data_IF_823233333514
#
_entry.id   IF_823233333514
#
_cell.length_a   1.000
_cell.length_b   1.000
_cell.length_c   1.000
_cell.angle_alpha   90.00
_cell.angle_beta   90.00
_cell.angle_gamma   90.00
#
_symmetry.space_group_name_H-M   'P 1'
#
loop_
_entity.id
_entity.type
_entity.pdbx_description
1 polymer ?
#
# COMPACT_ATOMS: atom_id res chain seq x y z
N UNK A 1 2.82 -17.25 -10.55
CA UNK A 1 2.13 -15.51 -10.18
C UNK A 1 2.53 -14.67 -10.62
N UNK A 2 1.19 -14.42 -12.21
CA UNK A 2 0.57 -13.73 -13.31
C UNK A 2 1.94 -12.16 -13.42
N UNK A 3 2.04 -11.10 -12.37
CA UNK A 3 1.93 -10.20 -12.23
C UNK A 3 3.75 -9.48 -11.84
N UNK A 4 4.19 -10.94 -11.78
CA UNK A 4 6.07 -10.68 -11.28
C UNK A 4 6.32 -9.80 -9.95
N UNK A 5 5.47 -10.23 -9.05
CA UNK A 5 5.71 -9.24 -7.86
C UNK A 5 7.26 -9.46 -7.05
N UNK A 6 7.71 -10.74 -7.37
CA UNK A 6 8.84 -11.02 -6.89
C UNK A 6 10.45 -10.12 -7.74
N UNK A 7 9.83 -9.39 -9.22
CA UNK A 7 10.71 -9.17 -9.77
C UNK A 7 10.58 -7.52 -9.70
N UNK A 8 9.43 -7.11 -10.02
CA UNK A 8 8.97 -5.75 -9.84
C UNK A 8 7.71 -5.52 -9.10
N UNK A 9 7.81 -5.28 -7.78
CA UNK A 9 6.67 -5.17 -6.80
C UNK A 9 5.88 -3.84 -7.07
N UNK A 10 6.30 -2.78 -7.72
CA UNK A 10 5.40 -1.82 -7.86
C UNK A 10 4.45 -1.86 -9.17
N UNK A 11 5.39 -2.47 -10.07
CA UNK A 11 4.81 -2.86 -11.84
C UNK A 11 3.52 -4.29 -11.56
N UNK A 12 4.54 -4.78 -10.38
CA UNK A 12 3.13 -5.56 -10.39
C UNK A 12 2.19 -5.17 -9.44
N UNK A 13 1.87 -4.47 -8.52
CA UNK A 13 0.82 -3.47 -8.19
C UNK A 13 0.10 -2.78 -9.20
N UNK A 14 1.20 -2.34 -10.01
CA UNK A 14 0.37 -1.35 -11.24
C UNK A 14 -0.37 -2.11 -12.10
N UNK A 15 -0.01 -3.34 -12.76
CA UNK A 15 -0.42 -4.26 -13.48
C UNK A 15 -1.62 -4.66 -13.18
N UNK A 16 -1.77 -5.51 -11.83
CA UNK A 16 -3.07 -5.81 -11.17
C UNK A 16 -3.67 -4.59 -10.43
N UNK A 17 -3.45 -3.23 -10.55
CA UNK A 17 -4.95 -2.34 -11.11
C UNK A 17 -5.12 -2.32 -11.74
N UNK A 18 -4.26 -1.57 -12.96
CA UNK A 18 -4.98 -1.63 -13.94
C UNK A 18 -6.06 -2.96 -15.00
N UNK A 19 -5.45 -3.92 -14.58
CA UNK A 19 -6.30 -5.17 -14.75
C UNK A 19 -7.61 -5.18 -14.61
N UNK A 20 -7.92 -4.91 -12.93
CA UNK A 20 -9.13 -4.42 -12.54
C UNK A 20 -9.79 -3.57 -12.90
N UNK A 21 -9.27 -2.10 -13.51
CA UNK A 21 -10.08 -1.40 -13.72
C UNK A 21 -10.24 -1.20 -15.55
N UNK A 22 -9.34 -2.15 -15.81
CA UNK A 22 -10.16 -2.80 -17.52
C UNK A 22 -11.25 -3.51 -17.50
N UNK A 23 -11.50 -4.04 -16.07
CA UNK A 23 -12.53 -5.21 -16.02
C UNK A 23 -14.01 -4.50 -15.74
N UNK A 24 -13.63 -3.70 -15.47
CA UNK A 24 -14.77 -2.96 -15.05
C UNK A 24 -14.70 -1.64 -15.75
N UNK A 25 -14.44 -1.63 -17.01
CA UNK A 25 -14.48 -1.11 -17.95
C UNK A 25 -15.68 -1.68 -18.86
N UNK A 26 -14.94 -3.01 -19.55
CA UNK A 26 -15.39 -4.04 -20.23
C UNK A 26 -16.68 -4.46 -20.08
N UNK A 27 -16.75 -3.98 -18.40
CA UNK A 27 -18.18 -4.85 -17.72
C UNK A 27 -19.24 -3.35 -18.11
N UNK A 28 -19.03 -1.98 -18.72
CA UNK A 28 -19.19 -1.37 -18.88
C UNK A 28 -19.77 -0.41 -17.46
N UNK A 29 -18.77 -0.58 -16.76
CA UNK A 29 -19.08 0.06 -14.90
C UNK A 29 -17.60 0.95 -15.13
N UNK A 30 -18.33 2.45 -14.45
CA UNK A 30 -16.98 3.08 -14.15
C UNK A 30 -16.46 2.57 -13.04
N UNK A 31 -14.97 2.57 -13.35
CA UNK A 31 -14.15 2.20 -12.42
C UNK A 31 -13.74 2.80 -11.18
N UNK A 32 -14.23 1.88 -10.19
CA UNK A 32 -14.20 2.47 -8.77
C UNK A 32 -13.34 1.62 -8.42
N UNK A 33 -11.95 1.97 -7.25
CA UNK A 33 -11.13 0.68 -6.72
C UNK A 33 -10.34 1.93 -5.75
N UNK A 34 -10.51 1.17 -4.60
CA UNK A 34 -10.17 1.66 -3.60
C UNK A 34 -8.91 0.13 -3.09
N UNK A 35 -7.74 0.46 -2.67
CA UNK A 35 -6.50 -0.37 -2.46
C UNK A 35 -5.12 0.11 -1.60
N UNK A 36 -5.58 -0.34 0.03
CA UNK A 36 -4.69 -0.53 0.60
C UNK A 36 -4.22 -2.04 1.17
N UNK A 37 -2.77 -1.87 0.53
CA UNK A 37 -2.16 -3.51 0.93
C UNK A 37 -0.87 -3.41 1.14
N UNK A 38 -0.19 -4.26 2.07
CA UNK A 38 0.95 -5.12 2.69
C UNK A 38 1.34 -6.11 2.43
N UNK A 39 2.46 -6.59 1.33
CA UNK A 39 3.00 -7.32 1.02
C UNK A 39 4.83 -7.40 1.24
N UNK A 40 5.22 -8.59 1.43
CA UNK A 40 6.97 -8.95 1.52
C UNK A 40 7.75 -9.90 0.79
N UNK A 41 8.70 -9.53 0.54
CA UNK A 41 9.77 -10.23 -0.46
C UNK A 41 10.43 -11.33 0.83
N UNK A 42 9.95 -10.98 2.35
CA UNK A 42 11.32 -11.36 3.86
C UNK A 42 12.00 -10.56 3.83
N UNK A 43 12.76 -9.43 2.44
CA UNK A 43 14.21 -8.58 2.77
C UNK A 43 13.14 -6.77 3.10
N UNK A 44 12.17 -6.55 2.36
CA UNK A 44 11.48 -5.48 2.14
C UNK A 44 10.03 -5.59 2.70
N UNK A 45 9.11 -4.52 3.49
CA UNK A 45 8.03 -4.78 3.40
C UNK A 45 7.69 -3.62 2.57
N UNK A 46 6.70 -3.41 1.54
CA UNK A 46 5.76 -3.48 0.70
C UNK A 46 5.03 -2.96 0.69
N UNK A 47 4.58 -1.19 0.78
CA UNK A 47 2.96 -1.24 0.49
C UNK A 47 2.38 -0.28 -0.51
N UNK A 48 0.73 0.05 -0.84
CA UNK A 48 0.38 0.98 -1.60
C UNK A 48 -0.66 1.43 -1.14
N UNK A 49 -1.10 2.64 -1.01
CA UNK A 49 -2.30 3.19 -1.01
C UNK A 49 -2.94 4.07 -2.37
N UNK A 50 -3.68 3.51 -2.75
CA UNK A 50 -4.35 3.89 -4.06
C UNK A 50 -5.95 4.16 -3.86
N UNK A 51 -6.48 4.93 -4.57
CA UNK A 51 -8.06 4.98 -5.22
C UNK A 51 -8.14 5.64 -6.40
N UNK A 52 -9.15 5.45 -7.52
CA UNK A 52 -9.81 5.84 -8.41
C UNK A 52 -10.37 7.29 -7.94
N UNK A 53 -10.33 7.75 -6.84
CA UNK A 53 -11.23 8.95 -6.56
C UNK A 53 -10.30 9.16 -5.30
N UNK A 54 -10.62 10.61 -4.72
CA UNK A 54 -10.12 11.41 -3.84
C UNK A 54 -9.56 10.67 -2.39
N UNK A 55 -10.32 9.52 -2.40
CA UNK A 55 -10.85 8.61 -0.98
C UNK A 55 -10.49 7.50 -0.70
N UNK A 56 -9.25 7.33 -1.18
CA UNK A 56 -7.80 6.51 -0.89
C UNK A 56 -8.26 5.79 0.76
N UNK A 57 -8.61 4.50 1.25
CA UNK A 57 -8.10 4.27 2.44
C UNK A 57 -6.72 4.74 3.19
N UNK A 58 -7.04 4.92 4.44
CA UNK A 58 -5.79 5.53 5.25
C UNK A 58 -4.71 4.64 5.18
N UNK A 59 -3.29 4.55 5.94
CA UNK A 59 -2.32 4.34 6.10
C UNK A 59 -1.19 5.17 6.58
N UNK A 60 -0.51 4.06 7.56
CA UNK A 60 -0.03 5.04 8.37
C UNK A 60 1.77 4.25 8.82
N UNK A 61 2.47 4.80 8.97
CA UNK A 61 4.29 4.25 9.33
C UNK A 61 4.13 5.37 10.22
N UNK A 62 5.06 4.12 11.25
CA UNK A 62 5.78 4.50 12.87
C UNK A 62 6.87 4.12 12.63
N UNK A 63 7.88 4.05 13.91
CA UNK A 63 8.81 3.86 14.40
C UNK A 63 8.56 2.84 15.85
N UNK A 64 8.47 1.83 16.14
CA UNK A 64 8.31 1.12 17.47
C UNK A 64 9.42 2.13 18.41
N UNK A 65 8.92 2.69 19.99
CA UNK A 65 9.54 2.98 20.81
C UNK A 65 10.75 1.90 21.39
N UNK A 66 11.87 3.02 21.23
CA UNK A 66 13.39 1.83 21.80
C UNK A 66 13.38 1.24 20.51
N UNK A 67 13.29 1.82 19.36
CA UNK A 67 14.01 1.40 18.17
C UNK A 67 14.12 -0.02 17.39
N UNK A 68 12.56 -1.43 18.09
CA UNK A 68 12.36 -2.10 17.51
C UNK A 68 12.13 -2.48 16.66
N UNK A 69 11.85 -1.81 15.73
CA UNK A 69 11.20 -2.00 14.48
C UNK A 69 10.66 -0.90 13.73
N UNK A 70 10.05 -0.83 12.61
CA UNK A 70 9.28 -0.11 12.02
C UNK A 70 7.97 -0.99 11.30
N UNK A 71 6.54 -0.02 11.59
CA UNK A 71 5.24 -0.84 11.18
C UNK A 71 4.73 -0.08 10.20
N UNK A 72 4.23 -0.65 9.45
CA UNK A 72 2.48 -0.13 8.43
C UNK A 72 1.38 -0.10 8.74
N UNK A 73 0.54 0.11 9.42
CA UNK A 73 -0.60 0.24 9.48
C UNK A 73 -1.75 0.70 8.87
N UNK A 74 -2.83 0.66 8.58
CA UNK A 74 -4.27 1.17 8.27
C UNK A 74 -4.30 2.43 9.01
N UNK A 75 -4.42 1.93 10.06
CA UNK A 75 -4.75 2.88 11.21
C UNK A 75 -4.14 2.70 12.64
N UNK A 76 -3.52 4.36 12.86
CA UNK A 76 -2.95 4.83 14.82
C UNK A 76 -3.60 3.61 15.78
N UNK A 77 -2.61 2.47 15.94
CA UNK A 77 -3.27 1.96 16.95
C UNK A 77 -2.67 2.02 18.23
N UNK A 78 -2.27 2.80 18.59
CA UNK A 78 -1.41 3.18 19.93
C UNK A 78 -2.28 5.07 20.37
N UNK A 79 -3.10 5.23 21.33
CA UNK A 79 -3.75 6.12 21.61
C UNK A 79 -2.99 7.24 22.29
N UNK A 80 -1.40 7.34 22.60
CA UNK A 80 -0.38 8.48 23.46
C UNK A 80 0.74 7.56 22.32
N UNK A 81 1.62 8.76 21.92
CA UNK A 81 2.60 8.83 21.85
C UNK A 81 3.18 7.67 20.75
N UNK A 82 2.99 7.78 19.39
CA UNK A 82 3.31 6.86 18.58
C UNK A 82 3.39 7.81 17.33
N UNK A 83 4.40 8.16 16.91
CA UNK A 83 4.80 9.47 16.06
C UNK A 83 4.71 8.53 14.66
N UNK A 84 2.99 9.11 14.53
CA UNK A 84 2.45 8.53 13.66
C UNK A 84 2.78 9.11 12.25
N UNK A 85 3.04 8.88 10.88
CA UNK A 85 3.15 9.32 9.90
C UNK A 85 2.89 9.42 8.77
N UNK A 86 1.26 9.58 8.19
CA UNK A 86 0.35 9.13 7.38
C UNK A 86 1.03 9.20 5.65
N UNK A 87 0.86 7.91 5.11
CA UNK A 87 1.32 7.60 4.02
C UNK A 87 0.75 8.34 2.82
N UNK A 88 1.41 9.56 1.53
CA UNK A 88 0.42 10.13 1.05
C UNK A 88 -0.49 9.44 0.06
N UNK A 89 -1.57 9.56 -0.09
CA UNK A 89 -2.66 9.09 -1.35
C UNK A 89 -2.01 9.03 -2.76
N UNK A 90 -2.10 7.82 -3.46
CA UNK A 90 -1.20 7.55 -4.45
C UNK A 90 0.20 7.23 -4.49
N UNK A 91 0.73 6.18 -3.72
CA UNK A 91 1.80 6.17 -2.89
C UNK A 91 2.31 4.74 -3.20
N UNK A 92 3.73 4.25 -3.62
CA UNK A 92 4.22 2.74 -3.13
C UNK A 92 5.14 3.09 -2.35
N UNK A 93 5.35 2.46 -1.52
CA UNK A 93 6.20 2.42 -0.40
C UNK A 93 6.96 1.41 -0.13
N UNK A 94 8.45 1.74 -0.27
CA UNK A 94 9.52 0.27 0.40
C UNK A 94 9.78 0.86 1.53
N UNK A 95 9.88 -0.11 2.31
CA UNK A 95 10.59 -0.42 3.86
C UNK A 95 11.31 -1.54 3.96
N UNK A 96 12.73 -0.97 3.54
CA UNK A 96 13.80 -1.93 4.27
C UNK A 96 14.34 -1.98 5.74
N UNK A 97 15.53 -2.48 5.85
CA UNK A 97 16.08 -2.41 7.12
C UNK A 97 17.00 -1.01 7.46
N UNK A 98 17.53 -0.54 6.32
CA UNK A 98 18.06 0.82 6.84
C UNK A 98 17.32 1.60 6.88
#
# INVERSE_FOLDING_TARGET
>A
IDEGLSADPQGAVSRATSRVLEASRRAGLEPALKLTAAFSDGQALYAVRYATDAHAPTLYTSIFRKGAGRCIVSEPFDREGGDWQAIPPSSFVTMTRD
#
